data_IF_741578333903
#
_entry.id   IF_741578333903
#
_cell.length_a   1.000
_cell.length_b   1.000
_cell.length_c   1.000
_cell.angle_alpha   90.00
_cell.angle_beta   90.00
_cell.angle_gamma   90.00
#
_symmetry.space_group_name_H-M   'P 1'
#
loop_
_entity.id
_entity.type
_entity.pdbx_description
1 polymer ?
#
# COMPACT_ATOMS: atom_id res chain seq x y z
N UNK A 1 46.31 -2.06 -0.65
CA UNK A 1 45.88 -0.89 -1.04
C UNK A 1 45.75 -1.05 -2.82
N UNK A 2 44.74 -1.05 -3.17
CA UNK A 2 43.34 -0.36 -2.63
C UNK A 2 41.87 -1.20 -3.01
N UNK A 3 41.10 -0.66 -2.36
CA UNK A 3 39.65 -1.30 -1.86
C UNK A 3 39.22 -1.01 -3.27
N UNK A 4 37.85 -2.39 -3.54
CA UNK A 4 37.20 -2.25 -4.74
C UNK A 4 35.90 -2.09 -3.48
N UNK A 5 34.84 -0.95 -3.31
CA UNK A 5 33.70 -0.87 -2.86
C UNK A 5 32.94 -1.24 -3.53
N UNK A 6 31.75 -2.74 -2.62
CA UNK A 6 30.96 -2.86 -3.83
C UNK A 6 29.74 -1.66 -3.52
N UNK A 7 29.46 -0.78 -5.01
CA UNK A 7 28.39 -0.12 -4.70
C UNK A 7 27.34 -1.14 -5.12
N UNK A 8 26.16 -1.46 -4.37
CA UNK A 8 25.32 -1.95 -3.83
C UNK A 8 24.38 -1.05 -5.03
N UNK A 9 24.45 -1.61 -6.37
CA UNK A 9 23.32 -1.10 -7.33
C UNK A 9 22.02 -1.99 -7.57
N UNK A 10 21.15 -1.78 -6.63
CA UNK A 10 19.63 -2.58 -6.51
C UNK A 10 19.02 -1.83 -8.00
N UNK A 11 19.67 -2.74 -8.96
CA UNK A 11 19.13 -2.74 -10.20
C UNK A 11 17.97 -3.71 -10.72
N UNK A 12 17.36 -4.48 -9.70
CA UNK A 12 16.50 -5.49 -9.98
C UNK A 12 14.87 -5.33 -9.32
N UNK A 13 14.74 -4.05 -9.42
CA UNK A 13 13.27 -3.33 -9.38
C UNK A 13 12.77 -3.35 -10.63
N UNK A 14 13.32 -2.38 -11.28
CA UNK A 14 12.68 -1.79 -12.77
C UNK A 14 11.90 -3.03 -13.64
N UNK A 15 12.85 -4.24 -13.56
CA UNK A 15 12.55 -5.22 -14.81
C UNK A 15 10.89 -6.25 -14.88
N UNK A 16 11.08 -6.35 -13.35
CA UNK A 16 9.80 -6.96 -12.99
C UNK A 16 8.48 -5.87 -13.01
N UNK A 17 8.52 -5.21 -13.01
CA UNK A 17 7.29 -4.09 -12.73
C UNK A 17 6.88 -4.08 -14.15
N UNK A 18 8.12 -3.52 -15.22
CA UNK A 18 7.23 -4.22 -16.92
C UNK A 18 7.18 -5.34 -17.28
N UNK A 19 7.02 -6.63 -16.49
CA UNK A 19 6.31 -7.69 -16.47
C UNK A 19 5.28 -7.90 -15.65
N UNK A 20 4.76 -6.59 -14.97
CA UNK A 20 3.40 -6.84 -13.92
C UNK A 20 1.81 -6.28 -15.04
N UNK A 21 1.04 -6.98 -15.28
CA UNK A 21 0.19 -6.62 -16.26
C UNK A 21 -0.56 -5.10 -16.06
N UNK A 22 -0.44 -4.24 -17.07
CA UNK A 22 -1.35 -3.05 -16.69
C UNK A 22 -2.95 -3.81 -16.44
N UNK A 23 -3.72 -3.79 -15.50
CA UNK A 23 -5.06 -3.81 -15.17
C UNK A 23 -5.89 -2.89 -16.30
N UNK A 24 -6.74 -3.44 -16.93
CA UNK A 24 -7.91 -2.97 -18.06
C UNK A 24 -9.24 -2.29 -17.16
N UNK A 25 -9.24 -1.05 -17.71
CA UNK A 25 -10.49 -0.48 -16.81
C UNK A 25 -11.83 -1.29 -17.21
N UNK A 26 -12.26 -2.25 -18.30
CA UNK A 26 -13.37 -2.65 -18.35
C UNK A 26 -13.06 -4.31 -17.25
N UNK A 27 -11.88 -4.32 -16.65
CA UNK A 27 -11.88 -5.70 -15.80
C UNK A 27 -11.38 -6.89 -16.19
N UNK A 28 -11.29 -7.47 -17.99
CA UNK A 28 -11.61 -8.45 -18.24
C UNK A 28 -10.16 -9.18 -18.16
N UNK A 29 -9.14 -8.55 -17.38
CA UNK A 29 -8.07 -9.50 -16.78
C UNK A 29 -8.07 -9.09 -15.37
N UNK A 30 -8.93 -8.64 -14.43
CA UNK A 30 -8.89 -8.60 -13.04
C UNK A 30 -8.45 -9.81 -12.35
N UNK A 31 -9.01 -10.92 -13.09
CA UNK A 31 -9.05 -12.14 -11.77
C UNK A 31 -7.20 -12.53 -11.89
N UNK A 32 -6.27 -12.99 -13.45
CA UNK A 32 -5.46 -12.72 -13.12
C UNK A 32 -4.65 -11.90 -13.30
N UNK A 33 -4.54 -10.41 -13.43
CA UNK A 33 -3.76 -9.01 -13.03
C UNK A 33 -3.76 -9.17 -11.35
N UNK A 34 -4.75 -9.25 -10.74
CA UNK A 34 -4.40 -9.59 -9.41
C UNK A 34 -3.74 -10.14 -9.14
N UNK A 35 -4.13 -11.59 -8.94
CA UNK A 35 -3.10 -12.75 -8.25
C UNK A 35 -1.36 -12.20 -8.85
N UNK A 36 -1.02 -11.75 -10.20
CA UNK A 36 0.18 -11.18 -10.09
C UNK A 36 0.69 -10.35 -9.31
N UNK A 37 -0.24 -9.70 -8.98
CA UNK A 37 0.07 -7.91 -8.07
C UNK A 37 0.01 -8.56 -6.89
N UNK A 38 -1.03 -9.16 -5.99
CA UNK A 38 -0.61 -9.78 -4.97
C UNK A 38 0.81 -10.79 -4.58
N UNK A 39 0.90 -11.70 -6.03
CA UNK A 39 2.30 -12.73 -5.70
C UNK A 39 3.21 -11.57 -5.26
N UNK A 40 3.75 -10.56 -6.62
CA UNK A 40 4.80 -9.56 -6.40
C UNK A 40 4.52 -8.75 -5.17
N UNK A 41 3.89 -8.32 -4.12
CA UNK A 41 3.85 -7.53 -3.38
C UNK A 41 3.83 -8.47 -1.70
N UNK A 42 3.48 -9.76 -2.03
CA UNK A 42 4.11 -10.66 -1.10
C UNK A 42 5.53 -11.11 -1.25
N UNK A 43 6.30 -11.33 -2.66
CA UNK A 43 7.20 -11.46 -2.52
C UNK A 43 8.03 -10.14 -2.36
N UNK A 44 7.81 -9.20 -2.23
CA UNK A 44 8.67 -8.01 -1.36
C UNK A 44 8.42 -7.61 -0.12
N UNK A 45 7.64 -8.24 0.67
CA UNK A 45 7.33 -8.14 1.48
C UNK A 45 6.08 -6.96 2.21
N UNK A 46 5.75 -6.16 1.49
CA UNK A 46 4.51 -5.33 1.19
C UNK A 46 3.21 -6.00 1.43
N UNK A 47 3.12 -6.99 1.18
CA UNK A 47 1.54 -7.67 1.42
C UNK A 47 0.72 -6.52 2.76
N UNK A 48 1.61 -6.88 3.64
CA UNK A 48 1.03 -6.42 4.96
C UNK A 48 0.23 -5.31 4.88
N UNK A 49 0.98 -4.17 3.97
CA UNK A 49 0.71 -2.73 4.02
C UNK A 49 -0.80 -3.14 3.02
N UNK A 50 -1.06 -3.88 1.91
CA UNK A 50 -1.69 -4.22 1.72
C UNK A 50 -3.25 -4.27 1.64
N UNK A 51 -2.98 -5.63 2.82
CA UNK A 51 -4.21 -6.23 3.44
C UNK A 51 -4.26 -5.57 4.46
N UNK A 52 -3.62 -4.07 5.41
CA UNK A 52 -4.28 -3.45 6.05
C UNK A 52 -3.54 -4.11 7.51
N UNK A 53 -2.77 -5.27 7.60
CA UNK A 53 -2.37 -5.81 8.97
C UNK A 53 -1.05 -5.26 9.29
N UNK A 54 -0.43 -4.57 8.88
CA UNK A 54 0.86 -3.47 8.59
C UNK A 54 0.28 -2.18 9.98
N UNK A 55 1.11 -2.15 10.94
CA UNK A 55 0.03 -1.48 12.19
C UNK A 55 1.41 -0.06 11.92
N UNK A 56 0.74 0.92 12.11
CA UNK A 56 1.27 2.37 11.88
C UNK A 56 1.85 2.73 13.46
N UNK A 57 3.48 2.73 13.60
CA UNK A 57 3.89 3.43 14.21
C UNK A 57 3.26 4.74 14.79
N UNK A 58 3.01 4.61 16.57
CA UNK A 58 2.58 5.65 16.86
C UNK A 58 3.17 7.37 17.15
N UNK A 59 2.76 8.07 16.55
CA UNK A 59 3.88 9.18 16.63
C UNK A 59 3.84 9.69 17.98
N UNK A 60 5.18 9.60 18.49
CA UNK A 60 5.52 10.15 20.36
C UNK A 60 5.93 11.50 19.72
N UNK A 61 6.08 12.26 20.82
CA UNK A 61 6.64 13.36 21.18
C UNK A 61 7.22 13.77 21.95
N UNK A 62 8.34 14.31 21.87
CA UNK A 62 9.56 14.11 23.33
C UNK A 62 8.75 15.63 24.18
N UNK A 63 8.93 15.08 25.37
CA UNK A 63 8.47 16.24 26.58
C UNK A 63 9.52 16.61 26.86
N UNK A 64 10.17 18.01 26.29
CA UNK A 64 11.11 18.77 27.09
C UNK A 64 10.99 18.97 28.53
N UNK A 65 11.59 18.55 29.27
CA UNK A 65 11.26 18.58 30.68
C UNK A 65 10.89 20.13 31.67
N UNK A 66 9.43 20.25 31.26
CA UNK A 66 9.43 21.64 31.71
C UNK A 66 8.46 21.73 32.96
N UNK A 67 8.97 22.03 34.21
CA UNK A 67 8.58 21.71 35.97
C UNK A 67 7.08 21.65 36.05
N UNK A 68 6.65 21.13 36.49
CA UNK A 68 5.28 20.78 37.46
C UNK A 68 4.56 21.61 36.61
N UNK A 69 3.24 20.99 35.88
CA UNK A 69 1.97 20.77 35.73
C UNK A 69 1.15 20.23 35.65
N UNK A 70 0.00 19.96 36.76
CA UNK A 70 -1.18 18.75 37.05
C UNK A 70 -2.48 19.03 35.69
N UNK A 71 -2.47 18.22 35.06
CA UNK A 71 -3.49 18.03 34.01
C UNK A 71 -3.67 16.84 33.59
N UNK A 72 -5.27 16.40 33.22
CA UNK A 72 -5.51 15.20 32.99
C UNK A 72 -4.47 14.21 31.93
N UNK A 73 -4.61 12.89 32.33
CA UNK A 73 -3.80 11.70 31.24
C UNK A 73 -4.10 11.62 30.21
N UNK A 74 -3.66 12.62 28.86
CA UNK A 74 -3.34 11.64 27.69
C UNK A 74 -1.58 10.86 27.86
N UNK A 75 -2.28 9.58 27.56
CA UNK A 75 -1.12 8.77 27.36
C UNK A 75 -0.01 9.40 26.16
N UNK A 76 0.45 10.24 27.07
CA UNK A 76 2.19 10.77 26.42
C UNK A 76 2.78 9.64 26.54
N UNK A 77 2.98 8.50 26.16
CA UNK A 77 4.32 8.40 26.36
C UNK A 77 5.59 8.90 26.47
N UNK A 78 6.22 8.88 27.63
CA UNK A 78 7.28 9.39 27.71
C UNK A 78 8.49 8.62 27.25
N UNK A 79 9.07 8.38 26.06
CA UNK A 79 10.37 7.58 25.82
C UNK A 79 11.97 8.50 25.97
N UNK A 80 12.70 7.98 26.40
CA UNK A 80 14.26 7.82 26.38
C UNK A 80 14.47 8.64 24.56
N UNK A 81 15.21 9.26 24.33
CA UNK A 81 15.94 9.61 23.38
C UNK A 81 16.13 8.47 22.17
N UNK A 82 16.76 6.91 22.53
CA UNK A 82 16.52 5.52 21.95
C UNK A 82 15.23 5.23 21.96
N UNK A 83 14.58 5.43 22.38
CA UNK A 83 13.02 4.99 22.22
C UNK A 83 12.21 5.56 21.20
N UNK A 84 12.46 7.34 21.12
CA UNK A 84 11.91 8.11 20.19
C UNK A 84 12.90 7.87 18.43
N UNK A 85 14.16 7.97 18.66
CA UNK A 85 14.83 7.46 17.42
C UNK A 85 14.17 6.02 17.18
N UNK A 86 14.01 4.75 17.70
CA UNK A 86 13.49 4.00 17.13
C UNK A 86 11.84 3.52 16.57
N UNK A 87 11.34 4.98 16.88
CA UNK A 87 10.19 5.31 16.90
C UNK A 87 9.76 5.55 15.46
N UNK A 88 10.69 6.91 15.36
CA UNK A 88 10.78 7.20 13.70
C UNK A 88 11.49 6.31 12.84
N UNK A 89 12.28 6.03 13.24
CA UNK A 89 12.32 4.58 12.18
C UNK A 89 11.79 3.83 11.49
N UNK A 90 10.87 3.25 12.96
CA UNK A 90 9.98 2.68 12.27
C UNK A 90 9.00 3.43 11.90
N UNK A 91 8.61 4.60 11.79
CA UNK A 91 7.36 5.29 11.26
C UNK A 91 8.37 5.94 9.73
N UNK A 92 9.80 6.26 9.42
CA UNK A 92 10.22 6.06 8.13
C UNK A 92 10.27 4.76 7.14
N UNK A 93 10.34 3.96 7.79
CA UNK A 93 10.41 2.77 7.32
C UNK A 93 8.78 1.92 6.82
N UNK A 94 7.66 2.28 7.93
CA UNK A 94 6.41 2.38 7.23
C UNK A 94 6.35 3.04 6.28
N UNK A 95 6.53 4.21 5.97
CA UNK A 95 6.00 5.05 5.12
C UNK A 95 6.75 4.70 3.63
N UNK A 96 8.07 4.32 4.04
CA UNK A 96 8.49 3.61 2.73
C UNK A 96 7.97 2.42 2.02
N UNK A 97 7.53 1.68 2.74
CA UNK A 97 6.60 0.70 2.43
C UNK A 97 5.44 0.94 1.96
N UNK A 98 4.47 1.97 2.59
CA UNK A 98 3.37 2.55 1.93
C UNK A 98 3.46 2.70 0.32
N UNK A 99 4.44 3.91 0.28
CA UNK A 99 5.16 4.54 -0.79
C UNK A 99 5.47 3.22 -2.04
N UNK A 100 6.46 2.16 -1.27
CA UNK A 100 6.36 1.15 -2.58
C UNK A 100 5.76 0.63 -3.13
N UNK A 101 4.45 -0.08 -2.33
CA UNK A 101 3.00 -0.87 -2.31
C UNK A 101 2.38 0.31 -3.20
N UNK A 102 2.59 2.00 -3.27
CA UNK A 102 1.42 2.46 -3.84
C UNK A 102 2.03 2.50 -5.32
N UNK A 103 3.22 2.51 -5.43
CA UNK A 103 4.13 2.71 -6.86
C UNK A 103 4.00 1.51 -7.11
N UNK A 104 4.01 0.48 -7.21
CA UNK A 104 3.56 -0.78 -7.86
C UNK A 104 2.09 -0.91 -8.13
N UNK A 105 1.09 -0.48 -7.54
CA UNK A 105 -0.31 -0.78 -7.66
C UNK A 105 -0.60 0.89 -8.39
N UNK A 106 0.18 1.93 -8.65
CA UNK A 106 -0.29 3.02 -9.81
C UNK A 106 0.92 2.41 -10.64
N UNK A 107 1.37 1.62 -11.25
CA UNK A 107 2.29 1.34 -12.14
C UNK A 107 1.14 0.01 -13.05
N UNK A 108 -0.10 -0.13 -12.08
CA UNK A 108 -0.63 -1.67 -12.54
C UNK A 108 -2.14 -0.71 -12.99
N UNK A 109 -2.22 0.38 -12.87
CA UNK A 109 -3.29 1.24 -13.06
C UNK A 109 -3.29 2.41 -14.26
N UNK A 110 -4.19 2.35 -15.01
CA UNK A 110 -4.80 3.66 -15.73
C UNK A 110 -4.62 4.88 -14.58
N UNK A 111 -4.36 6.03 -15.55
CA UNK A 111 -4.76 7.67 -15.07
C UNK A 111 -5.98 7.84 -14.79
N UNK A 112 -6.59 7.02 -15.30
CA UNK A 112 -8.16 7.54 -14.69
C UNK A 112 -8.45 7.47 -13.19
N UNK A 113 -8.20 5.63 -13.63
CA UNK A 113 -8.14 5.22 -11.73
C UNK A 113 -7.27 5.77 -11.24
N UNK A 114 -6.34 6.18 -11.44
CA UNK A 114 -5.44 6.52 -10.31
C UNK A 114 -6.02 8.36 -9.96
N UNK A 115 -7.06 8.48 -10.95
CA UNK A 115 -7.46 9.80 -10.29
C UNK A 115 -8.81 9.43 -8.99
N UNK A 116 -9.23 8.27 -9.65
CA UNK A 116 -10.34 7.95 -8.56
C UNK A 116 -9.94 7.30 -7.25
N UNK A 117 -8.43 6.71 -6.56
CA UNK A 117 -8.03 6.65 -5.61
C UNK A 117 -6.78 7.34 -5.02
N UNK A 118 -6.43 8.17 -5.58
CA UNK A 118 -5.52 9.43 -4.99
C UNK A 118 -6.09 9.50 -3.51
N UNK A 119 -7.49 10.53 -3.28
CA UNK A 119 -7.72 10.42 -2.45
C UNK A 119 -7.56 9.40 -1.01
N UNK A 120 -6.97 8.63 -1.08
CA UNK A 120 -6.80 6.91 -0.44
C UNK A 120 -5.56 7.49 0.27
N UNK A 121 -5.77 6.90 1.83
CA UNK A 121 -4.72 7.54 2.75
C UNK A 121 -3.88 6.52 2.99
N UNK A 122 -4.43 4.98 2.80
CA UNK A 122 -3.48 4.35 3.20
C UNK A 122 -3.06 3.42 1.77
N UNK A 123 -2.51 2.38 1.49
CA UNK A 123 -2.15 1.44 0.26
C UNK A 123 -3.31 0.21 -0.22
N UNK A 124 -4.10 0.16 1.76
CA UNK A 124 -5.19 -1.02 1.86
C UNK A 124 -5.94 -0.03 1.52
N UNK A 125 -6.75 1.21 1.50
CA UNK A 125 -7.47 1.87 1.20
C UNK A 125 -7.88 2.02 -0.36
N UNK A 126 -6.10 2.07 -1.31
CA UNK A 126 -5.78 1.81 -2.29
C UNK A 126 -6.82 0.65 -3.27
N UNK A 127 -6.12 -0.54 -2.48
CA UNK A 127 -6.90 -2.00 -2.88
C UNK A 127 -8.14 -2.11 -2.57
N UNK A 128 -8.48 -2.12 -1.28
CA UNK A 128 -9.86 -2.23 -1.37
C UNK A 128 -10.77 -1.46 -2.16
N UNK A 129 -10.28 -0.24 -2.81
CA UNK A 129 -11.40 0.48 -3.73
C UNK A 129 -10.89 0.05 -4.81
N UNK A 130 -9.69 -0.54 -5.30
CA UNK A 130 -9.71 -1.56 -6.72
C UNK A 130 -10.48 -3.03 -6.55
N UNK A 131 -10.17 -3.70 -5.90
CA UNK A 131 -11.43 -4.59 -5.54
C UNK A 131 -12.88 -4.49 -5.48
N UNK A 132 -13.46 -3.27 -5.05
CA UNK A 132 -14.37 -2.90 -5.02
C UNK A 132 -14.99 -2.39 -6.57
N UNK A 133 -13.99 -2.28 -7.31
CA UNK A 133 -14.40 -1.30 -8.28
C UNK A 133 -14.67 -2.56 -9.81
N UNK A 134 -13.83 -3.48 -9.70
CA UNK A 134 -13.82 -5.08 -10.70
C UNK A 134 -14.64 -6.24 -9.94
N UNK A 135 -15.07 -6.43 -8.88
CA UNK A 135 -15.72 -7.06 -8.35
C UNK A 135 -16.70 -7.25 -7.86
N UNK A 136 -17.60 -5.61 -8.24
CA UNK A 136 -18.84 -5.34 -8.58
C UNK A 136 -19.58 -5.50 -9.97
N UNK A 137 -18.76 -5.64 -11.06
CA UNK A 137 -19.11 -5.80 -12.59
C UNK A 137 -19.88 -7.56 -12.52
N UNK A 138 -19.50 -8.43 -12.12
CA UNK A 138 -19.91 -9.72 -12.53
C UNK A 138 -21.74 -9.72 -11.77
N UNK A 139 -22.15 -9.15 -11.46
CA UNK A 139 -23.42 -9.02 -10.67
C UNK A 139 -24.44 -8.23 -11.78
N UNK A 140 -24.03 -7.00 -12.29
CA UNK A 140 -24.76 -6.68 -13.56
C UNK A 140 -24.45 -7.71 -14.94
N UNK A 141 -23.10 -8.08 -15.31
CA UNK A 141 -23.01 -8.72 -16.30
C UNK A 141 -23.93 -9.43 -15.97
N UNK A 142 -23.85 -10.75 -14.71
CA UNK A 142 -25.01 -12.12 -15.23
C UNK A 142 -26.47 -11.68 -15.11
N UNK A 143 -26.78 -10.82 -14.17
CA UNK A 143 -27.95 -10.23 -14.52
C UNK A 143 -28.86 -9.86 -15.65
N UNK A 144 -27.55 -9.24 -16.70
CA UNK A 144 -28.06 -8.94 -18.20
C UNK A 144 -28.19 -10.02 -18.80
N UNK A 145 -27.00 -10.98 -18.62
CA UNK A 145 -27.26 -12.48 -19.00
C UNK A 145 -28.29 -12.83 -18.86
N UNK A 146 -28.84 -13.17 -17.53
CA UNK A 146 -30.43 -13.94 -17.23
C UNK A 146 -31.40 -13.14 -17.66
N UNK A 147 -31.22 -11.97 -17.88
CA UNK A 147 -32.55 -10.71 -18.94
C UNK A 147 -32.98 -11.20 -19.88
N UNK A 148 -31.58 -11.40 -20.91
CA UNK A 148 -31.34 -11.69 -22.32
C UNK A 148 -31.81 -13.24 -22.08
N UNK A 149 -31.42 -13.94 -21.48
CA UNK A 149 -32.12 -15.20 -21.68
C UNK A 149 -33.85 -15.63 -21.15
N UNK A 150 -34.22 -14.63 -20.08
CA UNK A 150 -35.54 -14.73 -20.05
C UNK A 150 -36.58 -14.19 -20.81
N UNK A 151 -36.18 -12.92 -21.62
CA UNK A 151 -36.58 -12.50 -22.50
C UNK A 151 -36.79 -13.08 -23.96
N UNK A 152 -36.22 -14.31 -24.03
CA UNK A 152 -36.31 -15.14 -25.11
C UNK A 152 -37.07 -16.32 -24.88
#
# INVERSE_FOLDING_TARGET
MSSRDPSDATTGSSSFLSQLTKLRDDGSNWITGKERIETYLASKRLWRHVDGSARKPPKIKLLAASPKGKGPARTSLTATEEQLEKVEKAFEDWIEKEAQARQVLYHCISDRRLLEVKNCVTVAEVWKKLCSMHEQKPQMVAIDKRRYLQNM
#
